data_IF_203323667575
#
_entry.id   IF_203323667575
#
_cell.length_a   1.000
_cell.length_b   1.000
_cell.length_c   1.000
_cell.angle_alpha   90.00
_cell.angle_beta   90.00
_cell.angle_gamma   90.00
#
_symmetry.space_group_name_H-M   'P 1'
#
loop_
_entity.id
_entity.type
_entity.pdbx_description
1 polymer ?
#
# COMPACT_ATOMS: atom_id res chain seq x y z
N UNK A 1 -61.82 7.61 33.11
CA UNK A 1 -60.55 8.14 33.76
C UNK A 1 -59.39 6.75 33.34
N UNK A 2 -60.20 5.46 33.43
CA UNK A 2 -59.33 4.01 33.44
C UNK A 2 -59.06 3.89 31.93
N UNK A 3 -60.39 4.30 30.64
CA UNK A 3 -60.30 3.72 29.14
C UNK A 3 -59.10 4.61 28.74
N UNK A 4 -58.77 6.13 29.38
CA UNK A 4 -57.20 6.78 28.76
C UNK A 4 -56.32 6.30 29.52
N UNK A 5 -56.12 6.07 30.63
CA UNK A 5 -55.23 5.45 31.12
C UNK A 5 -54.33 4.10 30.34
N UNK A 6 -55.02 3.51 29.56
CA UNK A 6 -54.81 2.15 28.97
C UNK A 6 -54.33 2.57 27.31
N UNK A 7 -54.89 3.83 27.37
CA UNK A 7 -54.55 4.05 25.94
C UNK A 7 -53.15 5.17 25.56
N UNK A 8 -53.09 5.68 26.86
CA UNK A 8 -51.54 6.26 26.84
C UNK A 8 -50.52 5.20 27.41
N UNK A 9 -50.91 4.48 28.25
CA UNK A 9 -49.93 3.44 28.62
C UNK A 9 -49.49 2.14 27.38
N UNK A 10 -50.11 2.12 26.27
CA UNK A 10 -50.52 1.00 25.37
C UNK A 10 -49.52 2.54 23.76
N UNK A 11 -49.73 3.37 23.78
CA UNK A 11 -48.79 4.84 23.05
C UNK A 11 -47.49 4.58 23.35
N UNK A 12 -46.91 4.49 24.55
CA UNK A 12 -45.84 4.81 25.27
C UNK A 12 -45.07 3.85 25.15
N UNK A 13 -46.08 2.55 24.85
CA UNK A 13 -45.25 1.31 25.05
C UNK A 13 -44.58 1.06 23.25
N UNK A 14 -45.41 1.07 22.56
CA UNK A 14 -45.26 1.96 21.27
C UNK A 14 -43.95 2.33 20.83
N UNK A 15 -44.02 3.38 21.38
CA UNK A 15 -43.01 4.57 21.37
C UNK A 15 -41.42 3.88 21.63
N UNK A 16 -41.76 2.88 22.65
CA UNK A 16 -40.58 2.50 23.50
C UNK A 16 -39.97 1.59 22.60
N UNK A 17 -40.73 0.62 21.89
CA UNK A 17 -40.61 -0.04 21.40
C UNK A 17 -39.83 0.50 19.79
N UNK A 18 -40.12 1.59 19.01
CA UNK A 18 -39.97 1.60 18.23
C UNK A 18 -38.61 2.74 18.65
N UNK A 19 -38.40 3.39 19.84
CA UNK A 19 -37.09 3.81 20.17
C UNK A 19 -36.52 2.46 19.93
N UNK A 20 -36.41 1.53 20.58
CA UNK A 20 -35.51 0.34 21.37
C UNK A 20 -35.55 -0.12 19.56
N UNK A 21 -36.23 -0.57 18.50
CA UNK A 21 -36.18 -0.85 16.92
C UNK A 21 -34.77 -0.05 16.38
N UNK A 22 -35.25 1.50 16.74
CA UNK A 22 -34.58 2.11 16.29
C UNK A 22 -32.76 2.49 15.97
N UNK A 23 -32.38 2.06 17.47
CA UNK A 23 -31.35 2.21 18.41
C UNK A 23 -30.71 1.10 18.24
N UNK A 24 -31.13 -0.30 18.06
CA UNK A 24 -30.95 -1.79 17.65
C UNK A 24 -30.30 -1.70 16.36
N UNK A 25 -31.56 -1.02 15.12
CA UNK A 25 -30.92 -0.45 13.74
C UNK A 25 -29.79 0.21 13.35
N UNK A 26 -29.72 1.07 14.23
CA UNK A 26 -28.60 2.20 13.75
C UNK A 26 -27.34 1.75 14.54
N UNK A 27 -27.42 0.78 15.70
CA UNK A 27 -26.36 0.04 16.30
C UNK A 27 -25.78 -0.89 15.37
N UNK A 28 -26.54 -2.05 15.09
CA UNK A 28 -26.25 -2.57 14.00
C UNK A 28 -25.82 -2.01 12.24
N UNK A 29 -26.01 -0.96 11.90
CA UNK A 29 -25.73 -0.51 11.26
C UNK A 29 -24.81 0.22 11.13
N UNK A 30 -24.32 0.91 12.49
CA UNK A 30 -22.72 1.21 12.66
C UNK A 30 -21.76 -0.23 12.62
N UNK A 31 -22.34 -1.19 13.46
CA UNK A 31 -21.38 -2.14 13.29
C UNK A 31 -21.04 -2.68 12.10
N UNK A 32 -22.11 -2.96 11.15
CA UNK A 32 -21.75 -3.19 9.48
C UNK A 32 -20.85 -2.25 8.89
N UNK A 33 -20.81 -1.34 8.67
CA UNK A 33 -20.25 -0.20 8.45
C UNK A 33 -18.85 0.06 9.10
N UNK A 34 -18.32 -1.09 10.19
CA UNK A 34 -17.26 -0.78 10.63
C UNK A 34 -16.37 -1.70 11.05
N UNK A 35 -17.32 -3.20 11.14
CA UNK A 35 -16.78 -4.30 11.72
C UNK A 35 -16.71 -4.96 10.02
N UNK A 36 -16.87 -4.43 8.98
CA UNK A 36 -16.76 -5.65 7.48
C UNK A 36 -15.44 -6.20 7.13
N UNK A 37 -15.14 -7.06 7.26
CA UNK A 37 -13.93 -7.60 6.57
C UNK A 37 -13.65 -7.03 5.14
N UNK A 38 -12.49 -6.12 4.69
CA UNK A 38 -12.11 -5.53 3.53
C UNK A 38 -11.61 -7.15 2.35
N UNK A 39 -11.44 -7.85 2.95
CA UNK A 39 -11.07 -8.54 2.26
C UNK A 39 -11.26 -10.05 1.66
N UNK A 40 -11.63 -9.76 0.59
CA UNK A 40 -12.32 -11.09 -0.64
C UNK A 40 -11.95 -12.24 -0.66
N UNK A 41 -12.10 -13.50 -0.57
CA UNK A 41 -11.65 -14.77 -0.71
C UNK A 41 -12.13 -14.97 -2.17
N UNK A 42 -11.17 -16.12 -2.61
CA UNK A 42 -11.47 -17.08 -3.94
C UNK A 42 -11.42 -15.90 -5.57
N UNK A 43 -10.58 -14.39 -4.91
CA UNK A 43 -11.06 -13.85 -6.68
C UNK A 43 -9.61 -14.45 -7.12
N UNK A 44 -9.95 -14.20 -8.73
CA UNK A 44 -9.22 -14.60 -9.65
C UNK A 44 -7.98 -13.89 -9.83
N UNK A 45 -6.57 -13.86 -9.86
CA UNK A 45 -5.46 -13.53 -10.47
C UNK A 45 -4.76 -13.17 -11.50
N UNK A 46 -4.58 -11.54 -12.03
CA UNK A 46 -4.29 -11.17 -13.10
C UNK A 46 -2.93 -10.89 -13.44
N UNK A 47 -2.33 -11.04 -14.37
CA UNK A 47 -0.38 -10.59 -14.71
C UNK A 47 -0.59 -10.50 -16.20
N UNK A 48 0.62 -9.71 -16.35
CA UNK A 48 1.19 -9.69 -17.63
C UNK A 48 2.14 -10.65 -18.04
N UNK A 49 2.32 -10.84 -19.18
CA UNK A 49 3.56 -11.75 -19.92
C UNK A 49 4.67 -11.06 -19.64
N UNK A 50 5.27 -10.48 -19.30
CA UNK A 50 6.26 -9.71 -19.70
C UNK A 50 6.87 -8.66 -18.13
N UNK A 51 7.99 -8.54 -18.20
CA UNK A 51 8.60 -7.48 -16.34
C UNK A 51 9.25 -6.61 -17.23
N UNK A 52 8.99 -5.24 -16.84
CA UNK A 52 10.16 -4.22 -16.83
C UNK A 52 10.95 -4.01 -16.18
N UNK A 53 11.27 -5.17 -14.65
CA UNK A 53 12.57 -5.62 -14.21
C UNK A 53 12.29 -6.84 -13.82
N UNK A 54 13.51 -7.53 -13.57
CA UNK A 54 13.79 -8.76 -13.05
C UNK A 54 13.65 -8.35 -11.43
N UNK A 55 14.22 -7.49 -11.01
CA UNK A 55 14.06 -7.59 -9.17
C UNK A 55 13.69 -6.10 -8.75
N UNK A 56 12.94 -6.05 -7.80
CA UNK A 56 12.85 -4.22 -6.97
C UNK A 56 13.31 -5.09 -5.90
N UNK A 57 13.83 -3.80 -5.08
CA UNK A 57 14.62 -3.09 -4.21
C UNK A 57 13.88 -2.51 -3.06
N UNK A 58 13.19 -2.23 -1.98
CA UNK A 58 11.99 -1.93 -1.43
C UNK A 58 12.93 -1.54 0.20
N UNK A 59 13.08 -0.52 0.42
CA UNK A 59 13.78 0.44 1.80
C UNK A 59 12.29 1.08 2.35
N UNK A 60 11.95 0.81 3.45
CA UNK A 60 11.07 1.52 3.92
C UNK A 60 11.56 2.71 5.25
N UNK A 61 11.42 3.28 5.23
CA UNK A 61 11.88 3.73 6.61
C UNK A 61 11.05 4.55 7.59
N UNK A 62 10.78 3.32 8.34
CA UNK A 62 9.54 3.49 8.95
C UNK A 62 9.28 5.07 10.14
N UNK A 63 8.13 5.56 9.71
CA UNK A 63 8.04 6.78 10.53
C UNK A 63 8.19 7.76 9.60
N UNK A 64 9.36 8.29 8.74
CA UNK A 64 9.53 9.16 7.72
C UNK A 64 8.81 9.88 7.37
N UNK A 65 8.77 10.87 7.75
CA UNK A 65 7.93 12.25 6.66
C UNK A 65 8.08 12.99 5.66
N UNK A 66 7.32 12.85 4.74
CA UNK A 66 7.95 13.66 3.59
C UNK A 66 8.71 14.84 3.83
N UNK A 67 8.79 15.87 4.73
CA UNK A 67 9.35 16.63 4.50
C UNK A 67 11.27 16.24 4.66
N UNK A 68 11.03 15.81 5.71
CA UNK A 68 12.63 14.78 5.07
C UNK A 68 13.18 14.97 3.58
N UNK A 69 12.53 15.05 2.53
CA UNK A 69 12.95 15.14 1.34
C UNK A 69 12.11 15.81 0.80
N UNK A 70 11.45 16.57 1.14
CA UNK A 70 10.28 17.39 0.12
C UNK A 70 10.79 19.08 0.81
N UNK A 71 11.41 19.16 2.19
CA UNK A 71 12.01 20.36 2.54
C UNK A 71 13.03 20.52 1.66
N UNK A 72 13.20 21.70 1.12
CA UNK A 72 15.40 21.88 0.68
C UNK A 72 16.27 22.32 1.97
N UNK A 73 15.76 22.55 3.08
CA UNK A 73 16.27 22.37 4.16
C UNK A 73 17.25 21.41 4.52
N UNK A 74 16.35 20.22 3.82
CA UNK A 74 16.96 18.56 4.34
C UNK A 74 17.57 18.34 3.26
N UNK A 75 18.34 18.74 2.29
CA UNK A 75 18.51 18.33 0.91
C UNK A 75 19.95 18.22 1.45
N UNK A 76 20.56 18.89 2.30
CA UNK A 76 21.80 18.55 2.82
C UNK A 76 22.26 17.41 3.66
N UNK A 77 21.05 16.40 4.35
CA UNK A 77 20.94 15.65 4.75
C UNK A 77 20.70 14.40 4.56
N UNK A 78 20.61 14.54 2.83
CA UNK A 78 19.80 13.28 2.12
C UNK A 78 20.84 13.33 0.86
N UNK A 79 21.91 13.77 0.84
CA UNK A 79 22.45 13.70 -0.58
C UNK A 79 22.41 12.85 -1.53
N UNK A 80 22.32 11.32 -1.14
CA UNK A 80 22.09 10.32 -1.98
C UNK A 80 20.46 10.49 -2.82
N UNK A 81 19.88 10.49 -2.04
CA UNK A 81 18.13 10.59 -2.02
C UNK A 81 18.19 11.73 -3.09
N UNK A 82 18.54 13.00 -2.73
CA UNK A 82 18.35 14.13 -3.78
C UNK A 82 19.22 13.74 -5.16
N UNK A 83 19.84 13.23 -5.06
CA UNK A 83 20.90 13.43 -6.38
C UNK A 83 19.43 12.14 -7.09
N UNK A 84 19.09 10.89 -6.62
CA UNK A 84 18.26 10.54 -7.21
C UNK A 84 17.01 11.21 -7.57
N UNK A 85 16.06 12.00 -6.85
CA UNK A 85 15.10 13.06 -7.20
C UNK A 85 15.18 13.75 -8.08
N UNK A 86 16.53 14.78 -8.35
CA UNK A 86 16.62 15.76 -9.03
C UNK A 86 17.02 14.98 -10.17
N UNK A 87 17.72 14.06 -10.40
CA UNK A 87 18.74 13.62 -11.70
C UNK A 87 17.60 12.08 -12.85
N UNK A 88 17.26 11.16 -11.46
CA UNK A 88 17.04 9.47 -12.28
C UNK A 88 15.82 9.20 -12.05
N UNK A 89 15.15 9.64 -10.74
CA UNK A 89 14.21 8.75 -10.18
C UNK A 89 12.43 9.64 -10.55
N UNK A 90 11.44 8.89 -10.33
CA UNK A 90 10.17 9.67 -10.12
C UNK A 90 10.05 9.77 -8.40
N UNK A 91 9.80 10.95 -7.63
CA UNK A 91 9.69 11.32 -6.88
C UNK A 91 8.46 12.22 -6.07
N UNK A 92 8.09 12.42 -5.12
CA UNK A 92 6.90 12.88 -4.42
C UNK A 92 6.39 12.74 -3.38
N UNK A 93 5.19 12.15 -3.52
CA UNK A 93 4.10 11.78 -1.86
C UNK A 93 3.32 10.83 -2.17
N UNK A 94 3.52 9.83 -0.91
CA UNK A 94 2.43 8.55 -1.05
C UNK A 94 1.86 8.71 0.47
N UNK A 95 0.62 9.17 0.13
CA UNK A 95 -0.17 9.26 1.01
C UNK A 95 -0.84 7.87 1.11
N UNK A 96 -0.59 8.13 2.71
CA UNK A 96 -1.46 7.02 3.96
C UNK A 96 -2.79 7.20 4.17
N UNK A 97 -3.32 6.53 4.84
CA UNK A 97 -4.73 6.59 5.72
C UNK A 97 -4.51 6.55 7.06
N UNK A 98 -5.46 7.14 7.66
CA UNK A 98 -5.49 6.62 9.21
C UNK A 98 -6.08 5.06 9.55
N UNK A 99 -5.77 4.03 10.66
CA UNK A 99 -4.78 5.36 11.57
C UNK A 99 -3.28 4.79 10.55
N UNK A 100 -2.65 5.31 11.06
CA UNK A 100 -0.95 5.81 10.52
C UNK A 100 -0.22 5.08 11.26
N UNK A 101 -0.66 3.76 11.55
CA UNK A 101 0.15 2.89 12.59
C UNK A 101 0.86 2.06 11.21
N UNK A 102 2.36 0.99 11.40
CA UNK A 102 3.19 0.59 10.80
C UNK A 102 2.47 -0.49 10.15
N UNK A 103 1.59 -1.13 11.28
CA UNK A 103 1.06 -2.60 10.33
C UNK A 103 -0.21 -2.25 8.74
N UNK A 104 -1.12 -1.35 9.29
CA UNK A 104 -1.95 -0.52 8.01
C UNK A 104 -1.16 -0.64 7.06
N UNK A 105 -0.69 0.79 7.11
CA UNK A 105 0.88 1.13 6.08
C UNK A 105 1.04 0.01 5.23
N UNK A 106 1.87 -0.66 6.05
CA UNK A 106 2.38 -1.79 5.60
C UNK A 106 1.96 -2.91 4.62
N UNK A 107 0.42 -3.08 4.76
CA UNK A 107 -0.66 -3.41 4.20
C UNK A 107 -0.97 -2.88 2.79
N UNK A 108 -1.22 -1.47 2.82
CA UNK A 108 -1.56 -1.21 1.97
C UNK A 108 -0.14 -0.83 0.90
N UNK A 109 0.65 -0.84 1.23
CA UNK A 109 2.17 -0.43 0.50
C UNK A 109 2.39 -2.03 -0.46
N UNK A 110 2.01 -2.84 -0.10
CA UNK A 110 2.28 -4.45 -0.18
C UNK A 110 1.20 -5.31 -0.84
N UNK A 111 0.38 -5.34 -0.21
CA UNK A 111 -1.29 -5.84 -0.48
C UNK A 111 -1.93 -4.98 -1.43
N UNK A 112 -1.93 -3.66 -1.39
CA UNK A 112 -2.83 -2.58 -2.52
C UNK A 112 -4.19 -2.63 -1.76
N UNK A 113 -4.10 -2.44 -0.21
CA UNK A 113 -5.33 -2.56 0.30
C UNK A 113 -5.23 -1.85 1.89
N UNK A 114 -6.54 -1.53 2.07
CA UNK A 114 -6.45 -0.75 3.35
C UNK A 114 -7.41 -1.53 4.53
N UNK A 115 -6.31 -1.51 5.76
CA UNK A 115 -7.38 -2.57 6.62
C UNK A 115 -7.96 -1.71 7.39
N UNK A 116 -9.20 -2.40 8.28
CA UNK A 116 -10.28 -1.75 8.44
C UNK A 116 -9.75 -1.20 10.11
N UNK A 117 -9.97 0.02 10.34
CA UNK A 117 -9.49 0.55 11.81
C UNK A 117 -9.87 -1.03 13.11
N UNK A 118 -10.89 -1.57 12.61
CA UNK A 118 -11.78 -2.46 13.44
C UNK A 118 -10.63 -3.59 13.81
N UNK A 119 -9.51 -3.86 12.85
CA UNK A 119 -8.43 -5.15 12.75
C UNK A 119 -7.54 -4.68 13.73
N UNK A 120 -7.37 -3.06 14.00
CA UNK A 120 -6.61 -2.59 14.91
C UNK A 120 -7.23 -2.99 16.19
N UNK A 121 -8.55 -2.66 16.31
CA UNK A 121 -8.75 -2.94 17.87
C UNK A 121 -9.16 -4.45 18.41
N UNK A 122 -8.79 -5.78 17.34
CA UNK A 122 -9.26 -6.47 17.56
C UNK A 122 -7.82 -7.39 17.94
N UNK A 123 -6.56 -6.82 17.89
CA UNK A 123 -5.23 -7.28 17.92
C UNK A 123 -3.82 -6.08 17.44
N UNK A 124 -3.36 -5.23 18.21
CA UNK A 124 -2.11 -4.43 18.11
C UNK A 124 -1.08 -5.20 17.18
N UNK A 125 -0.96 -6.55 17.29
CA UNK A 125 0.07 -7.02 16.68
C UNK A 125 -0.03 -8.18 16.13
N UNK A 126 -1.65 -8.69 15.47
CA UNK A 126 -2.09 -9.50 15.00
C UNK A 126 -3.52 -9.66 14.16
N UNK A 127 -2.97 -9.31 12.58
CA UNK A 127 -4.01 -9.55 12.35
C UNK A 127 -5.04 -10.69 12.06
N UNK A 128 -6.02 -11.17 11.94
CA UNK A 128 -6.64 -12.35 12.06
C UNK A 128 -6.83 -12.82 10.54
N UNK A 129 -6.94 -11.79 9.50
CA UNK A 129 -6.98 -12.18 8.09
C UNK A 129 -5.73 -12.40 7.50
N UNK A 130 -5.54 -13.48 6.34
CA UNK A 130 -3.92 -13.51 6.07
C UNK A 130 -4.23 -12.59 4.73
N UNK A 131 -3.67 -11.38 4.32
CA UNK A 131 -3.81 -10.67 2.82
C UNK A 131 -3.14 -10.98 1.96
N UNK A 132 -3.22 -11.58 1.14
CA UNK A 132 -2.48 -11.07 -0.41
C UNK A 132 -1.77 -10.59 -0.55
N UNK A 133 -0.10 -10.39 -1.44
CA UNK A 133 0.57 -9.32 -1.53
C UNK A 133 1.30 -9.73 -1.89
N UNK A 134 2.07 -8.76 -2.64
CA UNK A 134 3.32 -9.02 -3.39
C UNK A 134 4.72 -9.89 -3.63
N UNK A 135 4.85 -10.06 -2.27
CA UNK A 135 5.32 -11.18 -1.57
C UNK A 135 4.79 -12.31 -1.60
N UNK A 136 3.78 -13.11 -1.91
CA UNK A 136 2.93 -14.06 -2.04
C UNK A 136 3.17 -14.10 -3.99
N UNK A 137 3.14 -13.12 -4.32
CA UNK A 137 2.74 -13.22 -5.66
C UNK A 137 4.25 -13.58 -6.55
N UNK A 138 5.19 -12.85 -5.78
CA UNK A 138 6.72 -13.13 -6.02
C UNK A 138 7.19 -13.96 -6.36
N UNK A 139 8.47 -14.69 -7.15
CA UNK A 139 9.15 -16.00 -7.97
C UNK A 139 9.75 -16.28 -6.27
N UNK A 140 10.49 -15.06 -5.93
CA UNK A 140 11.34 -15.04 -4.50
C UNK A 140 11.30 -13.87 -3.87
N UNK A 141 10.68 -13.76 -2.40
CA UNK A 141 10.95 -12.90 -1.47
C UNK A 141 12.10 -13.08 -0.93
N UNK A 142 12.87 -11.82 -0.09
CA UNK A 142 14.06 -11.86 0.52
C UNK A 142 13.73 -10.49 1.54
N UNK A 143 13.03 -11.03 2.55
CA UNK A 143 12.89 -9.54 3.55
C UNK A 143 13.53 -8.99 5.00
N UNK A 144 14.53 -8.46 5.26
CA UNK A 144 14.96 -8.02 6.86
C UNK A 144 14.30 -7.10 7.69
N UNK A 145 14.48 -7.20 8.59
CA UNK A 145 14.02 -6.18 9.68
C UNK A 145 13.28 -6.54 10.92
N UNK A 146 12.49 -5.66 11.32
CA UNK A 146 11.83 -5.92 12.86
C UNK A 146 10.90 -7.32 12.62
N UNK A 147 10.71 -7.73 13.54
CA UNK A 147 10.42 -9.16 14.08
C UNK A 147 8.81 -8.93 14.33
N UNK A 148 7.97 -7.36 14.38
CA UNK A 148 6.19 -7.19 14.12
C UNK A 148 6.33 -6.42 12.82
N UNK A 149 6.70 -6.34 11.93
CA UNK A 149 6.74 -6.52 10.31
C UNK A 149 7.04 -7.62 9.12
N UNK A 150 8.38 -8.08 9.51
CA UNK A 150 8.68 -8.95 8.69
C UNK A 150 7.93 -10.35 8.35
N UNK A 151 7.59 -10.84 9.67
CA UNK A 151 6.59 -12.60 9.72
C UNK A 151 5.34 -12.30 9.33
N UNK A 152 4.88 -10.87 9.22
CA UNK A 152 3.40 -10.82 9.14
C UNK A 152 2.88 -11.07 7.53
N UNK A 153 4.07 -10.39 6.68
CA UNK A 153 3.92 -11.31 5.02
C UNK A 153 4.07 -12.80 4.77
N UNK A 154 4.43 -13.55 5.79
CA UNK A 154 4.76 -15.05 5.54
C UNK A 154 4.04 -15.86 6.52
N UNK A 155 3.12 -15.82 6.87
CA UNK A 155 1.98 -16.14 7.61
C UNK A 155 1.54 -17.86 7.27
N UNK A 156 2.05 -18.39 6.11
CA UNK A 156 1.59 -19.63 5.53
C UNK A 156 2.49 -20.02 5.24
N UNK A 157 4.20 -19.79 5.77
CA UNK A 157 5.50 -20.04 5.94
C UNK A 157 5.57 -20.98 4.63
N UNK A 158 5.52 -20.05 3.59
CA UNK A 158 5.93 -20.18 1.88
C UNK A 158 7.44 -20.19 1.67
N UNK A 159 8.14 -21.42 1.28
CA UNK A 159 9.69 -21.87 1.51
C UNK A 159 9.98 -20.15 0.41
N UNK A 160 9.41 -19.73 -0.48
CA UNK A 160 9.28 -18.73 -1.22
C UNK A 160 9.57 -17.53 -0.82
N UNK A 161 9.40 -17.25 0.57
CA UNK A 161 9.63 -15.84 1.04
C UNK A 161 10.97 -16.31 2.33
N UNK A 162 11.78 -15.44 2.50
CA UNK A 162 12.58 -15.99 3.18
C UNK A 162 12.26 -14.49 4.32
N UNK A 163 12.36 -15.10 5.53
CA UNK A 163 12.55 -13.56 6.69
C UNK A 163 13.77 -13.59 7.59
N UNK A 164 14.16 -12.56 7.60
CA UNK A 164 15.35 -12.07 8.60
C UNK A 164 14.99 -11.12 9.47
N UNK A 165 14.83 -11.19 11.18
CA UNK A 165 14.55 -10.20 11.80
C UNK A 165 16.02 -10.47 12.83
N UNK A 166 16.32 -9.16 13.43
CA UNK A 166 16.98 -9.10 14.50
C UNK A 166 15.87 -9.41 15.75
N UNK A 167 16.92 -9.66 16.88
CA UNK A 167 15.68 -10.15 18.20
C UNK A 167 15.05 -8.63 18.69
N UNK A 168 13.94 -9.00 19.25
CA UNK A 168 12.48 -7.80 19.86
C UNK A 168 13.73 -7.47 21.10
N UNK A 169 14.57 -7.76 21.21
CA UNK A 169 15.65 -7.16 22.84
C UNK A 169 16.37 -5.69 21.93
N UNK A 170 16.24 -5.61 20.63
CA UNK A 170 17.32 -4.85 20.29
C UNK A 170 16.65 -3.36 19.58
N UNK A 171 15.14 -3.86 19.82
CA UNK A 171 14.11 -2.53 19.92
C UNK A 171 14.13 -1.69 21.30
N UNK A 172 15.10 -0.76 21.35
CA UNK A 172 15.03 -0.14 22.42
C UNK A 172 14.21 1.41 22.90
N UNK A 173 13.13 1.70 23.02
CA UNK A 173 12.71 2.96 23.03
C UNK A 173 12.95 3.86 24.54
N UNK A 174 14.45 3.12 25.39
CA UNK A 174 14.66 3.86 26.42
C UNK A 174 15.27 5.01 25.98
N UNK A 175 15.91 5.17 25.13
CA UNK A 175 16.75 6.18 24.48
C UNK A 175 18.27 6.04 24.65
N UNK A 176 18.52 5.15 25.65
CA UNK A 176 19.62 4.71 25.97
C UNK A 176 20.97 4.16 24.93
N UNK A 177 20.39 3.78 23.89
CA UNK A 177 21.28 2.73 22.41
C UNK A 177 20.92 3.56 21.88
N UNK A 178 21.35 3.80 20.72
CA UNK A 178 21.45 4.87 19.08
C UNK A 178 20.35 3.75 18.46
N UNK A 179 19.37 3.95 18.02
CA UNK A 179 18.33 3.67 17.22
C UNK A 179 18.83 3.13 15.51
N UNK A 180 20.08 3.62 15.34
CA UNK A 180 20.76 3.52 13.90
C UNK A 180 21.27 2.02 14.48
N UNK A 181 21.52 1.03 15.15
CA UNK A 181 21.73 -0.29 15.36
C UNK A 181 20.62 -0.82 14.63
N UNK A 182 19.42 -1.09 14.60
CA UNK A 182 18.46 -1.24 13.93
C UNK A 182 18.43 -1.48 12.47
N UNK A 183 18.55 -0.31 11.93
CA UNK A 183 18.84 -0.13 10.03
C UNK A 183 20.06 -0.74 9.90
N UNK A 184 21.45 -0.43 11.09
CA UNK A 184 22.58 -1.43 10.40
C UNK A 184 22.61 -2.51 10.57
N UNK A 185 21.82 -2.99 11.53
CA UNK A 185 21.13 -4.21 11.13
C UNK A 185 21.30 -5.04 9.77
N UNK A 186 20.13 -4.52 9.36
CA UNK A 186 19.29 -4.70 8.25
C UNK A 186 20.08 -4.24 7.29
N UNK A 187 21.01 -3.40 6.88
CA UNK A 187 22.26 -3.37 5.63
C UNK A 187 23.32 -4.62 5.92
N UNK A 188 23.97 -4.28 7.20
CA UNK A 188 24.59 -5.72 7.05
C UNK A 188 24.26 -7.28 6.82
N UNK A 189 23.59 -7.54 7.17
CA UNK A 189 22.38 -8.57 6.91
C UNK A 189 22.43 -9.13 5.30
N UNK A 190 21.86 -7.87 5.12
CA UNK A 190 21.58 -7.82 3.74
C UNK A 190 22.88 -7.91 2.70
N UNK A 191 24.13 -7.01 3.37
CA UNK A 191 25.42 -7.02 2.81
C UNK A 191 26.04 -8.67 2.80
N UNK A 192 26.28 -9.30 3.96
CA UNK A 192 26.60 -10.37 4.66
C UNK A 192 26.14 -11.77 3.32
N UNK A 193 24.51 -11.58 2.84
CA UNK A 193 23.48 -12.19 2.60
C UNK A 193 24.65 -12.38 0.63
N UNK A 194 24.02 -11.61 0.47
CA UNK A 194 25.09 -11.07 -0.97
C UNK A 194 26.46 -12.03 -1.24
N UNK A 195 27.27 -11.55 -0.32
CA UNK A 195 28.57 -11.89 0.09
C UNK A 195 28.46 -13.66 -0.03
N UNK A 196 27.89 -14.08 0.36
CA UNK A 196 27.92 -15.80 0.96
C UNK A 196 26.67 -16.24 -0.80
N UNK A 197 26.36 -15.84 -1.22
CA UNK A 197 25.59 -15.80 -2.33
C UNK A 197 26.32 -15.94 -4.00
N UNK A 198 26.05 -16.17 -4.37
CA UNK A 198 26.17 -17.00 -5.74
C UNK A 198 25.09 -15.88 -6.71
N UNK A 199 25.95 -15.01 -7.88
CA UNK A 199 24.61 -14.07 -8.31
C UNK A 199 23.69 -15.24 -9.54
N UNK A 200 24.50 -16.47 -9.90
CA UNK A 200 23.69 -17.40 -10.15
C UNK A 200 22.41 -18.10 -9.33
N UNK A 201 22.67 -18.04 -8.35
CA UNK A 201 21.07 -18.43 -7.82
C UNK A 201 20.34 -17.29 -7.74
N UNK A 202 20.56 -16.00 -7.46
CA UNK A 202 19.41 -14.89 -7.66
C UNK A 202 19.43 -14.42 -9.38
N UNK A 203 19.57 -14.73 -10.12
CA UNK A 203 19.47 -14.64 -11.85
C UNK A 203 18.09 -15.14 -11.49
N UNK A 204 17.47 -14.47 -12.87
CA UNK A 204 15.80 -14.38 -13.10
C UNK A 204 14.85 -13.40 -12.68
N UNK A 205 13.72 -12.92 -13.22
CA UNK A 205 12.87 -12.29 -12.94
C UNK A 205 12.23 -12.48 -11.88
N UNK A 206 11.35 -11.64 -11.50
CA UNK A 206 10.35 -11.89 -10.16
C UNK A 206 10.50 -12.11 -8.88
N UNK A 207 11.97 -11.09 -8.74
CA UNK A 207 12.58 -10.97 -6.81
C UNK A 207 12.10 -9.75 -6.18
N UNK A 208 11.69 -9.79 -4.58
CA UNK A 208 11.64 -8.72 -4.27
C UNK A 208 13.01 -9.03 -3.21
N UNK A 209 13.57 -7.84 -2.52
CA UNK A 209 14.06 -7.47 -2.18
C UNK A 209 13.53 -6.24 -0.69
N UNK A 210 13.26 -6.77 0.48
CA UNK A 210 12.67 -5.78 0.96
C UNK A 210 13.10 -5.56 2.40
N UNK A 211 13.93 -4.23 2.84
CA UNK A 211 14.61 -3.84 3.93
C UNK A 211 13.64 -2.84 4.65
N UNK A 212 13.15 -3.39 5.82
CA UNK A 212 12.35 -2.66 7.14
C UNK A 212 13.18 -2.12 7.75
N UNK A 213 13.20 -0.40 7.62
CA UNK A 213 14.60 0.16 8.45
C UNK A 213 13.66 0.79 9.45
N UNK A 214 13.62 0.40 10.75
CA UNK A 214 12.67 0.80 11.81
C UNK A 214 13.32 2.25 12.98
N UNK A 215 14.85 2.13 12.62
CA UNK A 215 15.09 2.88 13.62
C UNK A 215 14.70 4.46 13.03
N UNK A 216 14.19 5.74 12.24
CA UNK A 216 13.18 6.37 11.75
C UNK A 216 12.33 6.70 13.02
N UNK A 217 11.63 5.34 13.14
CA UNK A 217 10.63 5.78 13.75
C UNK A 217 10.50 6.11 15.39
N UNK A 218 11.44 5.00 15.54
CA UNK A 218 12.07 4.64 17.02
C UNK A 218 12.68 6.31 17.32
N UNK A 219 13.85 6.81 16.95
CA UNK A 219 13.96 7.99 16.99
C UNK A 219 13.44 8.81 16.82
N UNK A 220 12.10 9.28 16.29
CA UNK A 220 11.17 9.80 16.37
C UNK A 220 10.40 10.21 17.26
N UNK A 221 10.15 8.83 17.85
CA UNK A 221 9.39 8.40 19.13
C UNK A 221 10.50 8.79 20.49
N UNK A 222 11.21 8.91 20.35
CA UNK A 222 12.21 9.01 21.57
C UNK A 222 12.84 10.45 22.00
N UNK A 223 13.52 11.02 20.59
CA UNK A 223 14.04 11.80 20.67
C UNK A 223 13.49 13.62 19.95
N UNK A 224 11.81 12.85 18.90
CA UNK A 224 11.05 13.88 18.01
C UNK A 224 12.19 14.05 16.87
N UNK A 225 11.29 14.20 16.31
CA UNK A 225 11.58 14.39 14.54
C UNK A 225 12.21 16.36 15.18
N UNK A 226 13.12 16.52 14.01
CA UNK A 226 14.18 17.47 14.32
C UNK A 226 15.21 17.61 15.03
N UNK A 227 15.20 16.58 15.76
CA UNK A 227 16.73 16.11 17.05
C UNK A 227 17.51 16.25 16.17
N UNK A 228 18.73 16.06 16.83
CA UNK A 228 20.33 15.49 16.04
C UNK A 228 20.14 14.37 15.50
N UNK A 229 19.39 13.44 17.27
CA UNK A 229 19.37 12.04 17.39
C UNK A 229 18.56 11.21 15.82
N UNK A 230 17.51 12.62 15.71
CA UNK A 230 16.94 12.06 14.48
C UNK A 230 17.52 12.16 13.17
N UNK A 231 18.17 13.29 12.61
CA UNK A 231 18.56 14.09 11.82
C UNK A 231 20.15 13.08 10.94
N UNK A 232 20.92 12.59 12.60
CA UNK A 232 21.99 11.44 12.44
C UNK A 232 21.02 10.21 12.30
N UNK A 233 20.37 9.80 12.52
CA UNK A 233 20.26 8.56 11.79
C UNK A 233 19.31 8.87 10.33
N UNK A 234 19.17 9.85 10.12
CA UNK A 234 18.54 10.13 8.40
C UNK A 234 19.72 10.18 7.77
N UNK A 235 20.71 10.91 7.89
CA UNK A 235 21.63 10.72 7.32
C UNK A 235 22.47 9.58 7.28
N UNK A 236 22.82 8.60 8.25
CA UNK A 236 22.92 7.49 8.05
C UNK A 236 22.19 6.61 7.25
N UNK A 237 20.67 6.46 6.65
CA UNK A 237 20.10 6.28 6.22
C UNK A 237 20.26 6.16 4.45
N UNK A 238 20.17 7.61 4.33
CA UNK A 238 20.33 8.32 2.98
C UNK A 238 22.07 7.80 2.39
N UNK A 239 22.85 7.42 3.62
CA UNK A 239 24.33 7.13 3.17
C UNK A 239 24.28 5.40 3.30
N UNK A 240 23.51 4.65 3.75
CA UNK A 240 23.07 3.31 3.38
C UNK A 240 22.64 2.42 2.48
N UNK A 241 21.40 3.21 2.49
CA UNK A 241 20.98 3.28 0.69
C UNK A 241 21.90 3.24 -0.30
N UNK A 242 22.75 4.58 -0.36
CA UNK A 242 23.80 4.68 -1.65
C UNK A 242 24.77 3.48 -1.50
N UNK A 243 25.66 3.09 -0.76
CA UNK A 243 25.73 2.25 -0.29
C UNK A 243 25.36 0.97 -0.79
N UNK A 244 24.14 0.46 -0.20
CA UNK A 244 23.38 -0.48 -1.02
C UNK A 244 22.85 -0.74 -2.29
N UNK A 245 22.62 0.77 -2.57
CA UNK A 245 22.71 0.77 -4.76
C UNK A 245 23.84 -0.01 -4.96
N UNK A 246 25.07 0.40 -5.07
CA UNK A 246 26.15 0.49 -4.88
C UNK A 246 26.69 -0.98 -5.35
N UNK A 247 25.91 -1.77 -4.38
CA UNK A 247 26.43 -3.02 -3.69
C UNK A 247 25.59 -3.92 -4.85
N UNK A 248 24.33 -3.61 -4.56
CA UNK A 248 23.44 -3.88 -6.05
C UNK A 248 23.39 -4.30 -7.64
N UNK A 249 24.22 -2.86 -7.48
CA UNK A 249 24.57 -2.85 -8.78
C UNK A 249 25.52 -3.47 -9.14
N UNK A 250 26.82 -3.72 -8.76
CA UNK A 250 28.17 -4.42 -8.97
C UNK A 250 27.95 -6.20 -8.41
N UNK A 251 26.40 -6.17 -7.54
CA UNK A 251 26.04 -7.97 -7.65
C UNK A 251 25.72 -8.21 -8.36
N UNK A 252 25.12 -7.90 -9.50
CA UNK A 252 24.22 -7.91 -10.75
C UNK A 252 24.41 -7.79 -12.03
N UNK A 253 25.15 -6.53 -11.92
CA UNK A 253 25.55 -6.03 -13.12
C UNK A 253 24.85 -6.22 -14.41
N UNK A 254 23.43 -6.41 -14.27
CA UNK A 254 22.60 -6.25 -15.73
C UNK A 254 21.67 -5.34 -15.61
N UNK A 255 21.74 -4.03 -15.05
CA UNK A 255 21.01 -2.55 -14.83
C UNK A 255 19.20 -3.07 -14.87
N UNK A 256 18.64 -4.86 -14.42
CA UNK A 256 17.67 -4.94 -14.39
C UNK A 256 16.79 -4.89 -12.92
N UNK A 257 17.40 -4.17 -12.37
CA UNK A 257 17.04 -3.90 -10.72
C UNK A 257 16.07 -2.44 -10.65
N UNK A 258 15.18 -2.41 -9.97
CA UNK A 258 14.28 -1.30 -9.77
C UNK A 258 14.54 -0.96 -8.26
N UNK A 259 14.57 0.09 -7.97
CA UNK A 259 14.22 0.68 -6.47
C UNK A 259 13.17 1.23 -5.69
N UNK A 260 12.48 1.30 -4.64
CA UNK A 260 11.63 2.20 -4.33
C UNK A 260 12.07 2.56 -2.96
N UNK A 261 12.02 3.47 -2.05
CA UNK A 261 12.27 4.08 -0.91
C UNK A 261 10.60 4.68 -0.59
N UNK A 262 10.37 4.83 0.31
CA UNK A 262 9.39 5.21 0.79
C UNK A 262 9.05 4.93 2.44
N UNK A 263 7.99 5.49 3.01
CA UNK A 263 7.27 4.95 4.56
C UNK A 263 6.09 4.69 4.59
N UNK A 264 5.61 4.23 5.72
CA UNK A 264 4.34 3.96 5.63
C UNK A 264 3.41 4.44 6.23
N UNK A 265 3.86 5.26 7.42
CA UNK A 265 3.82 6.30 7.59
C UNK A 265 4.77 7.95 7.94
N UNK A 266 3.98 9.09 8.44
CA UNK A 266 4.87 10.23 8.97
C UNK A 266 5.12 10.07 10.68
N UNK A 267 4.83 11.33 11.33
CA UNK A 267 5.16 11.73 12.73
C UNK A 267 4.54 12.67 13.20
N UNK A 268 3.96 13.11 13.86
CA UNK A 268 3.77 14.52 14.52
C UNK A 268 4.84 14.73 15.45
N UNK A 269 4.91 16.70 15.53
CA UNK A 269 6.23 16.98 15.99
C UNK A 269 6.77 16.80 17.51
N UNK A 270 5.57 16.03 18.47
CA UNK A 270 5.57 15.27 19.74
C UNK A 270 6.28 13.84 19.52
N UNK A 271 6.47 13.15 18.44
CA UNK A 271 6.74 11.87 17.85
C UNK A 271 5.99 11.15 18.24
N UNK A 272 5.16 11.16 18.32
CA UNK A 272 3.66 10.00 17.93
C UNK A 272 2.94 9.66 16.07
N UNK A 273 2.48 8.85 16.19
CA UNK A 273 1.62 8.88 15.24
C UNK A 273 0.26 7.76 15.43
N UNK A 274 -0.41 7.44 14.48
CA UNK A 274 -2.05 6.97 14.38
C UNK A 274 -2.89 8.28 13.81
N UNK A 275 -2.70 9.26 14.30
CA UNK A 275 -3.88 10.35 13.47
C UNK A 275 -3.86 10.57 12.00
N UNK A 276 -4.63 11.82 12.01
CA UNK A 276 -4.84 11.94 10.48
C UNK A 276 -4.33 13.83 10.36
N UNK A 277 -3.04 14.01 10.99
CA UNK A 277 -2.16 15.12 10.77
C UNK A 277 -1.54 15.24 8.93
N UNK A 278 -1.24 16.23 8.47
CA UNK A 278 -0.53 16.25 7.17
C UNK A 278 1.18 15.22 7.22
N UNK A 279 1.66 15.55 8.60
CA UNK A 279 2.92 14.92 9.21
C UNK A 279 2.59 13.61 9.37
N UNK A 280 1.77 12.83 9.39
CA UNK A 280 1.39 11.66 9.33
C UNK A 280 0.98 10.93 8.12
N UNK A 281 0.43 11.97 7.38
CA UNK A 281 -0.36 11.27 6.66
C UNK A 281 0.58 11.04 5.09
N UNK A 282 1.58 12.17 5.21
CA UNK A 282 2.41 12.16 4.12
C UNK A 282 3.76 11.62 4.05
N UNK A 283 3.97 10.47 3.55
CA UNK A 283 5.00 9.94 3.31
C UNK A 283 6.01 10.31 2.55
N UNK A 284 7.52 10.28 1.92
CA UNK A 284 7.97 10.32 0.49
C UNK A 284 8.10 8.78 -0.07
N UNK A 285 8.07 9.17 -0.95
CA UNK A 285 8.25 8.52 -1.90
C UNK A 285 9.13 8.86 -3.60
N UNK A 286 9.83 7.51 -3.43
CA UNK A 286 11.02 8.29 -4.73
C UNK A 286 11.17 6.37 -5.24
N UNK A 287 11.37 6.32 -6.86
CA UNK A 287 11.47 4.99 -6.82
C UNK A 287 12.43 5.33 -8.19
N UNK A 288 13.36 4.32 -8.62
CA UNK A 288 14.44 4.24 -9.61
C UNK A 288 15.04 3.08 -10.44
N UNK A 289 15.80 3.38 -11.20
CA UNK A 289 16.35 2.06 -11.65
C UNK A 289 15.64 1.36 -13.13
N UNK A 290 15.81 -0.25 -13.24
CA UNK A 290 14.92 -0.75 -14.91
C UNK A 290 13.53 -0.72 -14.31
N UNK A 291 12.56 -0.12 -15.67
CA UNK A 291 11.28 0.04 -15.83
C UNK A 291 10.96 1.28 -15.50
N UNK A 292 11.63 2.20 -14.89
CA UNK A 292 11.37 3.26 -14.58
C UNK A 292 11.70 4.31 -15.25
N UNK A 293 10.83 5.37 -15.81
CA UNK A 293 11.58 7.16 -16.43
C UNK A 293 12.11 7.98 -15.09
N UNK A 294 12.54 8.52 -15.83
CA UNK A 294 13.08 10.41 -14.49
C UNK A 294 11.56 10.94 -15.07
N UNK A 295 11.27 11.54 -13.85
CA UNK A 295 10.15 12.68 -14.00
C UNK A 295 10.67 13.71 -13.12
N UNK A 296 10.17 15.20 -13.26
CA UNK A 296 10.89 16.35 -13.22
C UNK A 296 10.02 16.26 -11.81
N UNK A 297 8.33 16.85 -12.28
CA UNK A 297 7.85 17.00 -11.14
C UNK A 297 7.37 15.94 -9.99
N UNK A 298 6.62 16.46 -8.94
CA UNK A 298 6.39 15.86 -7.77
C UNK A 298 5.72 14.90 -8.26
N UNK A 299 5.23 13.24 -7.90
CA UNK A 299 4.28 12.25 -8.28
C UNK A 299 3.42 12.56 -6.70
N UNK A 300 2.27 12.63 -7.01
CA UNK A 300 1.00 12.36 -5.79
C UNK A 300 0.56 11.10 -6.38
N UNK A 301 0.79 10.10 -5.27
CA UNK A 301 0.08 8.62 -5.49
C UNK A 301 -0.72 8.22 -3.95
N UNK A 302 -1.71 7.23 -4.22
CA UNK A 302 -1.76 6.54 -2.77
C UNK A 302 -0.87 5.62 -2.08
N UNK A 303 -1.02 5.19 -0.94
CA UNK A 303 -0.28 4.38 -0.94
C UNK A 303 -0.34 2.77 -1.19
N UNK A 304 -1.78 2.61 -1.44
CA UNK A 304 -2.11 1.35 -2.23
C UNK A 304 -1.58 1.18 -3.55
N UNK A 305 -1.00 2.12 -3.95
CA UNK A 305 -0.64 1.90 -5.30
C UNK A 305 0.77 1.57 -5.61
N UNK A 306 1.33 1.46 -4.87
CA UNK A 306 2.78 0.68 -4.84
C UNK A 306 2.86 -0.45 -4.72
N UNK A 307 1.98 -1.26 -4.35
CA UNK A 307 1.43 -2.55 -4.83
C UNK A 307 1.83 -3.22 -6.27
N UNK A 308 0.45 -2.24 -6.98
CA UNK A 308 0.39 -2.54 -8.50
C UNK A 308 1.53 -2.08 -9.14
N UNK A 309 2.44 -1.40 -8.79
CA UNK A 309 3.70 -0.80 -9.15
C UNK A 309 4.36 -1.53 -9.26
N UNK A 310 4.54 -2.28 -7.89
CA UNK A 310 5.96 -3.56 -8.20
C UNK A 310 5.58 -4.82 -8.69
N UNK A 311 4.09 -5.20 -8.70
CA UNK A 311 3.31 -6.08 -9.53
C UNK A 311 3.72 -6.05 -11.34
N UNK A 312 3.56 -4.59 -11.80
CA UNK A 312 3.64 -4.16 -12.69
C UNK A 312 5.33 -3.63 -13.22
N UNK A 313 6.39 -3.80 -12.47
CA UNK A 313 7.60 -3.95 -12.80
C UNK A 313 8.01 -4.95 -12.91
N UNK A 314 7.48 -5.96 -12.02
CA UNK A 314 8.03 -7.49 -12.09
C UNK A 314 7.08 -8.40 -12.63
N UNK A 315 5.97 -7.79 -13.82
CA UNK A 315 5.53 -8.96 -14.39
C UNK A 315 4.93 -10.14 -13.78
N UNK A 316 4.68 -9.85 -12.46
CA UNK A 316 3.77 -10.91 -11.19
C UNK A 316 2.21 -10.46 -11.41
N UNK A 317 1.30 -11.60 -10.44
CA UNK A 317 0.67 -11.28 -10.69
C UNK A 317 -0.06 -9.97 -9.29
N UNK A 318 -1.04 -8.84 -10.02
CA UNK A 318 -1.35 -8.04 -8.77
C UNK A 318 -2.01 -8.86 -7.63
N UNK A 319 -2.15 -8.56 -6.49
CA UNK A 319 -2.68 -8.64 -5.08
C UNK A 319 -4.37 -8.65 -5.54
N UNK A 320 -4.46 -10.12 -4.95
CA UNK A 320 -5.97 -9.97 -5.52
C UNK A 320 -6.84 -9.32 -4.57
N UNK A 321 -6.60 -8.55 -3.63
CA UNK A 321 -7.68 -7.69 -3.09
C UNK A 321 -7.16 -6.34 -3.05
N UNK A 322 -6.35 -5.65 -4.14
CA UNK A 322 -5.27 -4.88 -4.34
C UNK A 322 -6.67 -3.89 -5.03
N UNK A 323 -6.93 -2.08 -4.31
CA UNK A 323 -7.61 -1.61 -4.87
C UNK A 323 -6.37 -0.39 -5.67
N UNK A 324 -5.08 -0.50 -5.71
CA UNK A 324 -4.65 0.57 -6.08
C UNK A 324 -4.63 0.55 -7.98
N UNK A 325 -4.17 1.59 -8.14
CA UNK A 325 -3.88 1.99 -9.47
C UNK A 325 -2.84 1.77 -9.87
N UNK A 326 -2.27 1.43 -11.32
CA UNK A 326 -1.08 1.50 -11.57
C UNK A 326 -0.71 2.65 -11.83
N UNK A 327 0.80 3.85 -10.80
CA UNK A 327 0.75 5.02 -12.05
C UNK A 327 1.89 4.80 -13.11
N UNK A 328 1.01 4.63 -14.29
CA UNK A 328 1.77 3.90 -15.62
C UNK A 328 2.44 5.24 -16.18
N UNK A 329 2.26 6.46 -15.86
CA UNK A 329 2.87 7.53 -16.08
C UNK A 329 4.18 7.54 -15.73
N UNK A 330 4.64 6.86 -14.51
CA UNK A 330 5.76 6.57 -14.16
C UNK A 330 6.81 5.91 -14.64
N UNK A 331 6.12 4.74 -15.49
CA UNK A 331 6.65 3.12 -16.10
C UNK A 331 7.38 3.86 -17.38
N UNK A 332 8.66 3.45 -18.01
CA UNK A 332 9.24 3.48 -18.82
C UNK A 332 8.73 2.03 -19.75
N UNK A 333 7.59 2.57 -20.21
CA UNK A 333 6.79 0.82 -20.93
C UNK A 333 6.35 1.82 -22.02
N UNK A 334 6.53 0.78 -23.46
CA UNK A 334 6.12 1.03 -24.74
C UNK A 334 4.36 1.32 -24.48
N UNK A 335 3.75 2.29 -25.30
CA UNK A 335 2.26 2.44 -24.85
C UNK A 335 1.33 1.32 -25.13
N UNK A 336 1.74 -0.19 -25.78
CA UNK A 336 1.66 -1.44 -26.03
C UNK A 336 1.56 -1.93 -24.38
N UNK A 337 2.91 -2.15 -23.69
CA UNK A 337 3.08 -2.52 -22.58
C UNK A 337 2.10 -1.37 -21.61
N UNK A 338 1.94 -0.22 -21.69
CA UNK A 338 1.18 0.94 -21.02
C UNK A 338 -0.32 0.06 -20.88
N UNK A 339 -1.25 -0.19 -22.02
CA UNK A 339 -2.53 -0.64 -22.11
C UNK A 339 -2.06 -2.13 -21.73
N UNK A 340 -1.37 -2.86 -22.10
CA UNK A 340 -1.58 -4.23 -21.05
C UNK A 340 -1.63 -4.01 -19.27
N UNK A 341 -0.52 -3.02 -19.23
CA UNK A 341 -0.54 -2.79 -17.48
C UNK A 341 -1.87 -2.62 -16.82
N UNK A 342 -2.30 -1.31 -17.59
CA UNK A 342 -3.72 -0.70 -17.44
C UNK A 342 -4.54 -1.97 -17.43
N UNK A 343 -5.00 -2.99 -18.16
CA UNK A 343 -5.66 -3.52 -18.45
C UNK A 343 -5.47 -4.52 -17.66
N UNK A 344 -4.75 -5.24 -17.25
CA UNK A 344 -4.57 -6.45 -16.60
C UNK A 344 -4.80 -5.78 -14.70
N UNK A 345 -4.75 -3.98 -14.61
CA UNK A 345 -5.27 -3.78 -13.25
C UNK A 345 -6.90 -3.29 -13.09
N UNK A 346 -6.92 -3.12 -14.26
CA UNK A 346 -8.45 -2.97 -14.62
C UNK A 346 -9.07 -4.49 -14.19
N UNK A 347 -8.71 -5.48 -14.76
CA UNK A 347 -9.13 -6.66 -14.54
C UNK A 347 -9.02 -7.17 -13.29
N UNK A 348 -8.03 -7.18 -12.48
CA UNK A 348 -8.02 -7.31 -10.80
C UNK A 348 -8.84 -6.33 -10.19
N UNK A 349 -8.99 -5.24 -10.43
CA UNK A 349 -9.90 -3.95 -9.53
C UNK A 349 -11.78 -4.45 -9.98
N UNK A 350 -11.80 -5.68 -11.50
CA UNK A 350 -13.23 -5.72 -11.74
C UNK A 350 -13.60 -6.82 -11.02
N UNK A 351 -12.60 -8.11 -11.11
CA UNK A 351 -12.82 -8.89 -10.07
C UNK A 351 -13.17 -8.97 -8.72
N UNK A 352 -12.83 -8.40 -7.79
CA UNK A 352 -12.71 -7.36 -6.48
C UNK A 352 -14.09 -7.03 -6.79
N UNK A 353 -14.27 -6.22 -7.64
CA UNK A 353 -15.76 -4.94 -7.48
C UNK A 353 -16.66 -5.97 -7.34
N UNK A 354 -17.09 -6.97 -8.86
CA UNK A 354 -17.84 -8.47 -9.36
C UNK A 354 -18.14 -9.15 -7.86
N UNK A 355 -17.15 -9.60 -6.96
CA UNK A 355 -16.78 -10.18 -5.95
C UNK A 355 -18.18 -9.44 -4.25
N UNK A 356 -17.41 -8.36 -4.80
CA UNK A 356 -17.91 -7.65 -3.44
C UNK A 356 -19.19 -7.16 -3.64
N UNK A 357 -20.03 -6.84 -5.08
CA UNK A 357 -21.12 -6.74 -5.49
C UNK A 357 -22.32 -7.94 -5.28
N UNK A 358 -21.66 -8.76 -5.33
CA UNK A 358 -22.30 -10.51 -5.15
C UNK A 358 -22.69 -10.50 -3.82
N UNK A 359 -21.53 -10.35 -2.95
CA UNK A 359 -22.17 -10.54 -1.40
C UNK A 359 -22.79 -10.03 -0.75
N UNK A 360 -22.78 -8.32 -1.28
CA UNK A 360 -23.83 -7.19 -0.65
C UNK A 360 -25.11 -7.89 -0.89
N UNK A 361 -25.20 -7.85 -2.26
CA UNK A 361 -26.47 -8.23 -3.01
C UNK A 361 -27.10 -9.59 -2.53
N UNK A 362 -26.70 -10.62 -2.15
CA UNK A 362 -26.70 -11.97 -0.97
C UNK A 362 -27.11 -11.55 0.28
N UNK A 363 -26.20 -10.41 0.88
CA UNK A 363 -26.38 -9.92 2.76
C UNK A 363 -27.87 -9.00 2.54
N UNK A 364 -28.03 -7.96 1.26
CA UNK A 364 -29.07 -6.79 1.30
C UNK A 364 -30.57 -8.11 1.07
N UNK A 365 -31.38 -8.03 2.16
CA UNK A 365 -32.66 -7.91 2.02
C UNK A 365 -33.56 -7.36 0.63
N UNK A 366 -34.64 -8.87 -0.21
CA UNK A 366 -34.64 -9.10 -1.46
C UNK A 366 -35.98 -7.06 -1.50
N UNK A 367 -35.39 -7.03 -2.76
CA UNK A 367 -36.22 -5.54 -3.01
C UNK A 367 -35.45 -4.04 -2.11
N UNK A 368 -34.65 -4.26 -1.41
CA UNK A 368 -34.00 -2.77 -0.79
C UNK A 368 -32.10 -2.97 -1.14
N UNK A 369 -31.87 -4.17 -2.14
CA UNK A 369 -30.88 -3.87 -3.05
C UNK A 369 -30.89 -2.79 -3.94
N UNK A 370 -30.20 -2.06 -4.63
CA UNK A 370 -30.17 -1.28 -5.94
C UNK A 370 -28.59 -0.88 -6.06
N UNK A 371 -28.52 -2.19 -7.28
CA UNK A 371 -27.37 -2.12 -7.94
C UNK A 371 -27.04 -0.79 -8.66
N UNK A 372 -25.27 -0.26 -8.41
CA UNK A 372 -24.52 0.75 -9.10
C UNK A 372 -25.09 0.77 -10.71
N UNK A 373 -25.93 1.77 -11.05
CA UNK A 373 -26.21 1.89 -12.26
C UNK A 373 -25.53 2.24 -13.25
N UNK A 374 -24.09 2.33 -13.14
CA UNK A 374 -22.99 2.82 -14.03
C UNK A 374 -22.14 1.52 -14.09
N UNK A 375 -21.81 0.51 -13.19
CA UNK A 375 -21.04 -0.54 -12.87
C UNK A 375 -21.48 -1.71 -12.31
N UNK A 376 -22.41 -2.70 -13.40
CA UNK A 376 -22.36 -4.12 -13.10
C UNK A 376 -21.61 -4.83 -14.49
N UNK A 377 -22.00 -6.45 -14.07
CA UNK A 377 -21.22 -7.29 -14.82
C UNK A 377 -21.36 -7.33 -16.18
N UNK A 378 -22.22 -7.03 -16.80
CA UNK A 378 -23.30 -6.84 -18.16
C UNK A 378 -22.33 -5.44 -18.08
N UNK A 379 -21.96 -4.21 -17.72
CA UNK A 379 -21.77 -3.26 -18.22
C UNK A 379 -20.55 -3.50 -18.13
N UNK A 380 -19.72 -3.75 -17.26
CA UNK A 380 -18.05 -4.51 -16.95
C UNK A 380 -17.49 -5.25 -18.33
N UNK A 381 -18.31 -6.56 -18.54
CA UNK A 381 -18.20 -7.25 -19.69
C UNK A 381 -18.19 -5.99 -20.98
N UNK A 382 -18.84 -5.53 -21.17
CA UNK A 382 -19.45 -4.39 -22.51
C UNK A 382 -17.78 -3.76 -22.58
N UNK A 383 -17.48 -3.60 -21.85
CA UNK A 383 -16.21 -2.05 -21.39
C UNK A 383 -14.88 -3.41 -21.63
N UNK A 384 -14.80 -4.28 -21.29
CA UNK A 384 -13.93 -5.22 -21.22
C UNK A 384 -13.84 -5.54 -22.84
N UNK A 385 -14.86 -6.17 -23.37
CA UNK A 385 -14.92 -6.10 -25.21
C UNK A 385 -14.38 -4.81 -26.16
N UNK A 386 -15.13 -3.85 -25.37
CA UNK A 386 -14.55 -2.61 -25.62
C UNK A 386 -13.05 -2.42 -25.65
N UNK A 387 -12.47 -2.16 -24.96
CA UNK A 387 -11.01 -1.98 -24.32
C UNK A 387 -10.30 -3.37 -25.43
N UNK A 388 -10.44 -4.43 -25.33
CA UNK A 388 -9.95 -5.38 -26.14
C UNK A 388 -9.70 -5.41 -27.64
N UNK A 389 -11.08 -4.66 -28.14
CA UNK A 389 -11.14 -4.44 -29.61
C UNK A 389 -10.53 -3.41 -29.94
N UNK A 390 -9.75 -2.12 -28.94
CA UNK A 390 -9.18 -1.23 -29.15
C UNK A 390 -7.77 -1.47 -29.11
N UNK A 391 -7.42 -2.47 -28.33
CA UNK A 391 -6.07 -2.73 -28.60
C UNK A 391 -5.97 -3.82 -29.69
N UNK A 392 -6.67 -5.01 -30.18
CA UNK A 392 -6.64 -5.75 -31.55
C UNK A 392 -6.63 -4.53 -32.65
N UNK A 393 -7.28 -3.50 -32.73
CA UNK A 393 -7.18 -2.26 -33.76
C UNK A 393 -5.71 -1.77 -33.86
N UNK A 394 -4.75 -1.45 -32.64
CA UNK A 394 -3.56 -1.08 -32.79
C UNK A 394 -3.97 0.43 -32.30
N UNK A 395 -5.17 0.81 -31.48
CA UNK A 395 -5.18 2.12 -31.25
C UNK A 395 -4.71 1.95 -30.19
N UNK A 396 -3.75 2.49 -29.56
CA UNK A 396 -3.41 2.04 -28.09
C UNK A 396 -3.47 3.87 -27.29
N UNK A 397 -3.30 4.49 -28.01
CA UNK A 397 -3.52 5.68 -27.20
C UNK A 397 -4.89 5.99 -26.63
N UNK A 398 -6.13 5.58 -27.36
CA UNK A 398 -7.45 5.53 -27.26
C UNK A 398 -7.82 4.45 -26.30
N UNK A 399 -7.21 3.14 -26.55
CA UNK A 399 -7.21 2.21 -25.13
C UNK A 399 -6.51 2.53 -24.01
N UNK A 400 -5.69 3.33 -23.99
CA UNK A 400 -4.83 3.52 -22.61
C UNK A 400 -5.62 4.91 -21.79
N UNK A 401 -6.72 5.77 -22.87
CA UNK A 401 -7.66 6.78 -22.33
C UNK A 401 -8.28 6.17 -21.70
N UNK A 402 -9.41 5.19 -22.76
CA UNK A 402 -10.45 3.93 -21.92
C UNK A 402 -10.22 3.47 -21.05
N UNK A 403 -8.88 3.05 -20.64
CA UNK A 403 -8.48 2.10 -19.75
C UNK A 403 -8.11 2.79 -18.46
N UNK A 404 -7.52 3.98 -18.19
CA UNK A 404 -7.46 4.70 -17.27
C UNK A 404 -8.83 5.36 -16.62
N UNK A 405 -9.21 5.88 -17.55
CA UNK A 405 -11.09 6.02 -17.00
C UNK A 405 -11.62 5.17 -16.49
N UNK A 406 -11.99 3.91 -16.78
CA UNK A 406 -11.92 2.50 -16.16
C UNK A 406 -11.83 2.35 -15.07
N UNK A 407 -10.19 1.87 -14.55
CA UNK A 407 -9.63 2.15 -13.60
C UNK A 407 -10.07 2.90 -12.42
N UNK A 408 -10.44 4.46 -12.70
CA UNK A 408 -10.15 5.24 -11.73
C UNK A 408 -12.08 4.87 -11.44
N UNK A 409 -12.92 4.74 -11.88
CA UNK A 409 -14.22 4.82 -12.02
C UNK A 409 -14.41 3.43 -11.14
N UNK A 410 -13.73 1.81 -11.51
CA UNK A 410 -13.91 0.99 -10.47
C UNK A 410 -12.98 1.49 -9.54
N UNK A 411 -12.26 1.73 -8.79
CA UNK A 411 -11.38 2.28 -7.49
C UNK A 411 -12.28 3.28 -7.14
N UNK A 412 -13.03 4.47 -7.74
CA UNK A 412 -13.66 4.68 -6.74
C UNK A 412 -14.82 4.40 -5.87
N UNK A 413 -15.63 3.45 -6.96
CA UNK A 413 -17.15 2.56 -6.90
C UNK A 413 -16.29 1.40 -5.53
N UNK A 414 -15.07 0.86 -5.86
CA UNK A 414 -14.91 0.13 -4.48
C UNK A 414 -14.76 0.84 -3.20
N UNK A 415 -13.98 2.08 -3.42
CA UNK A 415 -14.63 3.29 -2.15
C UNK A 415 -15.49 3.19 -1.64
N UNK A 416 -16.39 3.44 -2.15
CA UNK A 416 -17.92 3.68 -2.07
C UNK A 416 -18.91 2.27 -1.69
N UNK A 417 -18.55 1.14 -2.26
CA UNK A 417 -19.02 0.03 -1.26
C UNK A 417 -18.28 -0.58 -0.09
N UNK A 418 -17.20 -0.32 -0.12
CA UNK A 418 -16.33 -0.50 1.39
C UNK A 418 -16.70 0.43 2.38
N UNK A 419 -17.91 1.56 1.72
CA UNK A 419 -17.77 2.82 2.91
C UNK A 419 -16.80 3.52 3.02
N UNK A 420 -15.61 3.95 2.64
CA UNK A 420 -14.56 4.27 2.66
C UNK A 420 -14.27 5.59 1.68
N UNK A 421 -15.65 5.81 1.29
CA UNK A 421 -15.34 7.26 -0.18
C UNK A 421 -15.33 8.56 1.17
N UNK A 422 -16.12 8.64 2.51
CA UNK A 422 -15.65 9.83 3.25
C UNK A 422 -14.18 10.36 3.45
N UNK A 423 -13.61 9.61 3.32
CA UNK A 423 -11.47 9.61 3.41
C UNK A 423 -11.27 9.81 2.17
N UNK A 424 -11.89 10.03 1.51
CA UNK A 424 -10.81 9.81 -0.39
C UNK A 424 -10.67 11.75 -0.58
N UNK A 425 -11.78 12.40 -0.76
CA UNK A 425 -11.97 14.01 -0.49
C UNK A 425 -10.81 15.06 -0.34
N UNK A 426 -10.01 14.78 0.22
CA UNK A 426 -9.03 15.51 0.87
C UNK A 426 -7.80 15.30 -0.38
N UNK A 427 -7.81 15.07 -1.06
CA UNK A 427 -6.54 14.31 -2.29
C UNK A 427 -6.99 15.04 -3.68
N UNK A 428 -8.52 15.17 -4.06
CA UNK A 428 -8.66 15.29 -5.38
C UNK A 428 -8.69 16.86 -5.62
N UNK A 429 -8.34 17.59 -4.52
CA UNK A 429 -8.89 19.08 -4.37
C UNK A 429 -7.26 19.64 -4.40
N UNK A 430 -6.19 19.09 -4.57
CA UNK A 430 -5.54 19.41 -4.87
C UNK A 430 -4.14 18.89 -6.36
N UNK A 431 -5.16 18.88 -7.38
CA UNK A 431 -4.75 18.48 -8.50
C UNK A 431 -5.00 19.27 -9.13
#
# INVERSE_FOLDING_TARGET
>A
MLILGAWHKTKSLRLICLGILVHVSLFFGVLDVYFSSPVEFGLSSFKTNFSLADRVVVFIADGLRYEALGDVNFDGHTPFLNKIRRQYGVWGVSYTRVPTESRPGHVALFGGMYEDPSAVLSGWKHNPVNVDNVFNQSVESLLWGSPDIVPMFNRDNLKKINTHCYDTSFEDFSGRKSTIELDKWVFEHVKDYLNRTSVQRLQGGGKIFFLHLLGMDTVGHVFKPNSREYIDNLKYVDKQIGNMFNLFQAFFEDNKTSYIFTSDHGMTDWGSHGSGSEHETESPFIAWGSGLKRYEEPCYLHQADVAPLISALLGINFPTNSVGLIPYMYLNATMYEEVLLLYTNMRQLGERFNKRHERIQCATVYGFFKPFPWLNEKIFAKKINQIEGTIEKRSYEVAVGSTTSENNHLNINLYFIEGRYFRVNRINSRG
#
